data_IF_206494265172
#
_entry.id   IF_206494265172
#
_cell.length_a   1.000
_cell.length_b   1.000
_cell.length_c   1.000
_cell.angle_alpha   90.00
_cell.angle_beta   90.00
_cell.angle_gamma   90.00
#
_symmetry.space_group_name_H-M   'P 1'
#
loop_
_entity.id
_entity.type
_entity.pdbx_description
1 polymer ?
#
# COMPACT_ATOMS: atom_id res chain seq x y z
N UNK A 1 12.62 7.86 -1.18
CA UNK A 1 11.54 8.22 -1.71
C UNK A 1 10.36 7.20 -1.95
N UNK A 2 9.11 6.92 -0.84
CA UNK A 2 8.19 5.54 -1.53
C UNK A 2 7.99 6.31 -2.54
N UNK A 3 7.94 5.02 -3.73
CA UNK A 3 6.77 5.80 -4.64
C UNK A 3 5.62 5.50 -4.86
N UNK A 4 4.81 5.76 -3.92
CA UNK A 4 3.60 5.93 -3.58
C UNK A 4 2.88 7.28 -3.16
N UNK A 5 2.08 7.45 -3.46
CA UNK A 5 1.31 9.55 -3.31
C UNK A 5 0.90 9.23 -1.83
N UNK A 6 0.97 10.30 -1.38
CA UNK A 6 0.49 10.19 0.19
C UNK A 6 -0.95 10.11 0.28
N UNK A 7 -1.80 10.60 -1.10
CA UNK A 7 -3.29 10.21 -1.13
C UNK A 7 -3.70 8.89 -1.91
N UNK A 8 -2.76 8.27 -2.13
CA UNK A 8 -3.00 6.87 -2.62
C UNK A 8 -3.13 5.88 -1.50
N UNK A 9 -2.14 6.50 -0.32
CA UNK A 9 -2.43 5.65 1.09
C UNK A 9 -3.78 6.07 1.90
N UNK A 10 -3.79 7.32 2.31
CA UNK A 10 -5.12 7.78 2.59
C UNK A 10 -6.39 6.94 1.52
N UNK A 11 -6.22 6.98 0.45
CA UNK A 11 -7.44 6.17 -0.07
C UNK A 11 -7.44 4.58 -0.22
N UNK A 12 -6.25 3.79 0.03
CA UNK A 12 -6.45 2.65 0.61
C UNK A 12 -6.51 2.46 2.15
N UNK A 13 -6.55 3.78 3.13
CA UNK A 13 -7.16 3.41 4.40
C UNK A 13 -8.20 3.66 4.55
N UNK A 14 -8.92 4.50 3.92
CA UNK A 14 -10.90 4.95 3.58
C UNK A 14 -11.47 4.16 2.85
N UNK A 15 -10.49 2.81 2.42
CA UNK A 15 -11.28 1.87 1.21
C UNK A 15 -11.66 2.28 -0.27
N UNK A 16 -11.26 3.64 -0.45
CA UNK A 16 -11.36 4.10 -1.74
C UNK A 16 -10.85 3.16 -3.07
N UNK A 17 -9.95 2.87 -2.30
CA UNK A 17 -8.90 1.18 -3.16
C UNK A 17 -8.90 0.22 -2.51
N UNK A 18 -9.80 -0.12 -3.26
CA UNK A 18 -10.03 -2.25 -2.40
C UNK A 18 -9.86 -3.22 -2.98
N UNK A 19 -8.50 -3.03 -4.12
CA UNK A 19 -8.24 -3.63 -5.08
C UNK A 19 -7.01 -3.14 -5.76
N UNK A 20 -5.98 -3.04 -4.33
CA UNK A 20 -4.63 -2.39 -4.88
C UNK A 20 -3.78 -3.53 -6.09
N UNK A 21 -2.91 -3.61 -6.84
CA UNK A 21 -1.81 -4.13 -7.45
C UNK A 21 -1.01 -4.52 -6.29
N UNK A 22 -0.26 -5.74 -7.40
CA UNK A 22 0.91 -6.29 -6.37
C UNK A 22 1.88 -5.22 -6.46
N UNK A 23 2.20 -4.37 -7.41
CA UNK A 23 2.94 -3.28 -7.24
C UNK A 23 3.16 -2.38 -6.35
N UNK A 24 1.87 -2.18 -5.71
CA UNK A 24 1.48 -1.32 -5.15
C UNK A 24 1.35 -1.85 -3.48
N UNK A 25 1.21 -2.67 -3.47
CA UNK A 25 1.18 -3.52 -2.07
C UNK A 25 2.44 -3.79 -1.40
N UNK A 26 3.59 -3.91 -2.80
CA UNK A 26 5.21 -3.87 -2.73
C UNK A 26 5.48 -2.24 -2.35
N UNK A 27 5.18 -1.50 -2.97
CA UNK A 27 5.96 -0.03 -2.91
C UNK A 27 5.66 -0.18 -1.30
N UNK A 28 4.08 0.00 -0.93
CA UNK A 28 3.80 -0.16 0.68
C UNK A 28 4.13 -0.44 1.78
N UNK A 29 4.49 -1.74 1.45
CA UNK A 29 5.48 -2.60 2.26
C UNK A 29 6.45 -2.41 2.24
N UNK A 30 7.53 -2.12 1.69
CA UNK A 30 8.81 -1.41 1.57
C UNK A 30 8.88 0.03 2.26
N UNK A 31 7.92 0.74 1.88
CA UNK A 31 7.91 2.03 2.70
C UNK A 31 7.52 1.76 4.21
N UNK A 32 7.08 0.80 4.85
CA UNK A 32 6.32 0.52 6.00
C UNK A 32 7.31 -0.56 6.65
N UNK A 33 8.10 -0.92 5.90
CA UNK A 33 9.55 -2.08 6.27
C UNK A 33 8.86 -3.60 6.62
N UNK A 34 7.89 -3.87 6.52
CA UNK A 34 6.44 -4.87 6.41
C UNK A 34 6.73 -5.75 5.50
N UNK A 35 6.35 -6.96 5.41
CA UNK A 35 6.07 -7.87 4.48
C UNK A 35 5.21 -8.03 3.33
N UNK A 36 4.85 -7.93 3.06
CA UNK A 36 3.81 -7.87 1.78
C UNK A 36 2.25 -8.63 2.32
N UNK A 37 2.97 -9.78 2.70
CA UNK A 37 2.21 -11.03 3.12
C UNK A 37 1.35 -9.84 4.59
N UNK A 38 2.07 -9.17 5.74
CA UNK A 38 1.28 -8.32 6.58
C UNK A 38 0.16 -7.28 6.19
N UNK A 39 0.36 -6.99 4.80
CA UNK A 39 -0.93 -6.22 4.45
C UNK A 39 -1.90 -6.84 3.85
N UNK A 40 -1.87 -8.16 3.77
CA UNK A 40 -3.29 -9.50 3.69
C UNK A 40 -3.66 -9.50 4.72
N UNK A 41 -5.16 -9.59 5.09
CA UNK A 41 -5.91 -10.47 6.29
C UNK A 41 -6.69 -11.41 5.30
#
# INVERSE_FOLDING_TARGET
MADVSYNSIIKLETGGITNPTIETLQKISKALEVQVDDLLK
#
